data_IF_409994348013
#
_entry.id   IF_409994348013
#
_cell.length_a   1.000
_cell.length_b   1.000
_cell.length_c   1.000
_cell.angle_alpha   90.00
_cell.angle_beta   90.00
_cell.angle_gamma   90.00
#
_symmetry.space_group_name_H-M   'P 1'
#
loop_
_entity.id
_entity.type
_entity.pdbx_description
1 polymer ?
#
# COMPACT_ATOMS: atom_id res chain seq x y z
N UNK A 1 -10.79 1.50 -21.57
CA UNK A 1 -9.55 2.29 -20.53
C UNK A 1 -7.80 2.28 -21.16
N UNK A 2 -7.31 1.40 -20.67
CA UNK A 2 -5.52 1.65 -20.91
C UNK A 2 -5.26 2.16 -22.12
N UNK A 3 -6.41 1.74 -23.55
CA UNK A 3 -5.63 2.14 -24.60
C UNK A 3 -6.25 3.75 -24.77
N UNK A 4 -6.61 4.33 -24.17
CA UNK A 4 -6.91 5.75 -23.87
C UNK A 4 -6.06 6.59 -23.08
N UNK A 5 -5.55 5.70 -22.16
CA UNK A 5 -4.29 6.70 -21.24
C UNK A 5 -2.98 6.53 -21.61
N UNK A 6 -3.12 5.23 -23.22
CA UNK A 6 -1.72 5.20 -23.96
C UNK A 6 -2.04 6.71 -24.79
N UNK A 7 -2.72 7.13 -25.47
CA UNK A 7 -3.57 7.85 -25.73
C UNK A 7 -3.12 9.29 -25.46
N UNK A 8 -3.63 8.96 -24.79
CA UNK A 8 -3.56 10.56 -23.50
C UNK A 8 -1.64 10.81 -23.35
N UNK A 9 -0.93 10.33 -23.25
CA UNK A 9 0.59 9.94 -22.84
C UNK A 9 1.46 10.11 -24.06
N UNK A 10 0.79 9.63 -25.39
CA UNK A 10 1.36 9.86 -26.39
C UNK A 10 1.56 11.26 -27.26
N UNK A 11 0.00 11.38 -27.27
CA UNK A 11 -0.36 13.07 -27.34
C UNK A 11 0.44 13.85 -26.58
N UNK A 12 0.56 13.54 -25.48
CA UNK A 12 1.55 14.39 -24.62
C UNK A 12 3.37 14.42 -25.11
N UNK A 13 3.75 13.85 -25.67
CA UNK A 13 4.93 13.38 -26.26
C UNK A 13 5.64 12.09 -25.26
N UNK A 14 4.83 11.40 -24.71
CA UNK A 14 5.42 10.61 -23.32
C UNK A 14 5.11 9.02 -24.50
N UNK A 15 5.90 7.94 -23.82
CA UNK A 15 5.73 6.99 -24.82
C UNK A 15 5.03 5.75 -23.56
N UNK A 16 4.11 4.82 -23.97
CA UNK A 16 3.25 4.75 -23.29
C UNK A 16 2.70 3.39 -24.12
N UNK A 17 2.77 1.52 -23.45
CA UNK A 17 1.69 0.81 -24.18
C UNK A 17 0.67 0.68 -22.92
N UNK A 18 -0.10 -0.89 -23.23
CA UNK A 18 -1.39 -1.08 -22.59
C UNK A 18 -1.11 -2.71 -22.70
N UNK A 19 -1.04 -3.41 -21.41
CA UNK A 19 -1.17 -4.72 -21.14
C UNK A 19 -2.41 -4.57 -20.18
N UNK A 20 -3.23 -5.69 -20.65
CA UNK A 20 -5.21 -6.03 -20.59
C UNK A 20 -4.81 -7.65 -19.46
N UNK A 21 -3.67 -7.74 -18.79
CA UNK A 21 -3.55 -9.17 -18.18
C UNK A 21 -4.07 -8.66 -16.76
N UNK A 22 -4.86 -9.68 -16.22
CA UNK A 22 -4.90 -9.55 -14.79
C UNK A 22 -3.77 -9.41 -14.12
N UNK A 23 -4.08 -8.77 -13.08
CA UNK A 23 -2.93 -8.40 -11.89
C UNK A 23 -3.29 -10.11 -10.68
N UNK A 24 -4.10 -10.25 -10.31
CA UNK A 24 -5.08 -11.69 -9.60
C UNK A 24 -4.30 -12.40 -9.95
N UNK A 25 -3.66 -13.08 -11.37
CA UNK A 25 -2.82 -13.92 -11.48
C UNK A 25 -1.17 -14.00 -11.97
N UNK A 26 -0.25 -15.17 -11.49
CA UNK A 26 0.71 -14.74 -11.94
C UNK A 26 1.32 -14.78 -13.17
N UNK A 27 0.33 -15.35 -14.11
CA UNK A 27 0.85 -15.09 -15.37
C UNK A 27 0.63 -13.84 -15.77
N UNK A 28 -0.84 -13.10 -15.82
CA UNK A 28 -0.75 -11.98 -15.21
C UNK A 28 0.43 -11.06 -15.21
N UNK A 29 0.38 -11.06 -14.09
CA UNK A 29 1.28 -9.95 -13.12
C UNK A 29 2.76 -10.38 -14.12
N UNK A 30 3.10 -11.40 -14.45
CA UNK A 30 4.83 -11.84 -15.61
C UNK A 30 4.58 -10.84 -16.48
N UNK A 31 3.36 -11.37 -16.95
CA UNK A 31 3.29 -10.44 -18.01
C UNK A 31 3.38 -8.82 -18.20
N UNK A 32 2.91 -8.53 -17.78
CA UNK A 32 2.93 -7.05 -16.99
C UNK A 32 4.12 -6.56 -17.15
N UNK A 33 5.04 -7.37 -16.51
CA UNK A 33 6.87 -6.60 -16.30
C UNK A 33 7.44 -7.40 -17.56
N UNK A 34 6.97 -8.19 -17.72
CA UNK A 34 7.70 -8.76 -19.79
C UNK A 34 7.64 -7.53 -20.59
N UNK A 35 6.16 -7.47 -21.04
CA UNK A 35 6.14 -5.90 -21.46
C UNK A 35 6.53 -5.07 -21.52
N UNK A 36 6.59 -4.65 -20.12
CA UNK A 36 7.17 -3.24 -19.73
C UNK A 36 8.94 -3.37 -19.98
N UNK A 37 9.64 -4.31 -19.82
CA UNK A 37 11.14 -5.00 -20.18
C UNK A 37 11.39 -5.06 -21.54
N UNK A 38 10.09 -5.49 -22.26
CA UNK A 38 10.37 -5.65 -23.26
C UNK A 38 10.52 -4.15 -24.54
N UNK A 39 9.44 -3.33 -23.90
CA UNK A 39 9.46 -2.21 -24.04
C UNK A 39 10.14 -0.69 -24.28
N UNK A 40 10.78 -1.15 -22.85
CA UNK A 40 12.01 -0.02 -21.93
C UNK A 40 12.85 -0.44 -21.51
N UNK A 41 13.03 -1.86 -21.52
CA UNK A 41 14.31 -2.33 -21.03
C UNK A 41 14.49 -2.79 -19.47
N UNK A 42 13.60 -1.85 -18.83
CA UNK A 42 14.06 -1.91 -17.27
C UNK A 42 12.46 -1.69 -17.04
N UNK A 43 12.24 -2.27 -15.51
CA UNK A 43 11.69 -1.56 -14.53
C UNK A 43 11.98 -0.14 -13.12
N UNK A 44 11.60 0.53 -13.62
CA UNK A 44 12.27 1.41 -12.12
C UNK A 44 11.53 1.86 -11.04
N UNK A 45 9.83 1.92 -11.37
CA UNK A 45 9.08 2.58 -10.49
C UNK A 45 7.92 1.46 -10.82
N UNK A 46 6.89 1.26 -9.92
CA UNK A 46 6.01 -0.09 -9.89
C UNK A 46 4.99 0.73 -8.45
N UNK A 47 3.55 1.38 -9.59
CA UNK A 47 2.99 1.58 -8.67
C UNK A 47 1.66 0.50 -8.29
N UNK A 48 1.51 -0.38 -7.45
CA UNK A 48 -0.01 -1.00 -7.00
C UNK A 48 -0.66 -0.30 -6.83
N UNK A 49 -1.97 -0.33 -7.81
CA UNK A 49 -2.69 0.43 -7.58
C UNK A 49 -4.26 0.03 -8.00
N UNK A 50 -4.22 -1.09 -8.92
CA UNK A 50 -5.80 -2.04 -8.87
C UNK A 50 -6.42 -2.24 -7.92
N UNK A 51 -7.40 -2.08 -8.00
CA UNK A 51 -8.30 -2.48 -7.39
C UNK A 51 -9.87 -2.91 -7.46
N UNK A 52 -10.53 -3.21 -6.63
CA UNK A 52 -12.08 -3.56 -7.02
C UNK A 52 -12.68 -2.89 -5.22
N UNK A 53 -14.18 -2.71 -5.24
CA UNK A 53 -14.86 -3.00 -3.76
C UNK A 53 -16.04 -4.15 -3.91
N UNK A 54 -16.08 -4.65 -2.73
CA UNK A 54 -17.26 -6.18 -3.06
C UNK A 54 -17.74 -5.48 -1.04
N UNK A 55 -17.93 -4.58 -0.81
CA UNK A 55 -18.36 -4.01 -0.04
C UNK A 55 -20.06 -4.43 1.11
N UNK A 56 -19.44 -5.69 1.95
CA UNK A 56 -21.02 -5.77 3.08
C UNK A 56 -20.70 -5.99 4.49
N UNK A 57 -20.98 -6.15 5.45
CA UNK A 57 -21.16 -6.02 6.41
C UNK A 57 -20.59 -7.72 6.89
N UNK A 58 -19.55 -7.84 7.48
CA UNK A 58 -19.06 -9.14 7.74
C UNK A 58 -19.98 -10.23 7.89
N UNK A 59 -21.20 -10.36 8.66
CA UNK A 59 -21.88 -11.29 8.86
C UNK A 59 -22.69 -11.85 7.25
N UNK A 60 -22.54 -10.74 6.27
CA UNK A 60 -23.38 -10.90 5.08
C UNK A 60 -22.47 -10.98 4.03
N UNK A 61 -21.53 -10.58 4.43
CA UNK A 61 -20.11 -10.86 3.25
C UNK A 61 -19.94 -12.34 2.74
N UNK A 62 -19.95 -12.38 0.85
CA UNK A 62 -20.30 -13.60 0.36
C UNK A 62 -18.31 -13.61 0.34
N UNK A 63 -18.54 -15.09 0.53
CA UNK A 63 -16.26 -15.62 0.81
C UNK A 63 -16.11 -15.48 -1.04
N UNK A 64 -16.94 -15.46 -2.16
CA UNK A 64 -16.04 -15.14 -3.13
C UNK A 64 -15.68 -13.56 -3.22
N UNK A 65 -16.60 -12.70 -2.53
CA UNK A 65 -16.35 -11.10 -2.65
C UNK A 65 -15.06 -11.06 -1.50
N UNK A 66 -15.00 -11.80 -0.67
CA UNK A 66 -13.54 -11.80 -0.11
C UNK A 66 -12.83 -12.35 -0.68
N UNK A 67 -12.56 -13.96 -1.49
CA UNK A 67 -11.50 -14.05 -2.41
C UNK A 67 -11.11 -12.94 -3.46
N UNK A 68 -11.63 -12.83 -4.69
CA UNK A 68 -11.60 -11.54 -5.22
C UNK A 68 -11.14 -10.15 -4.71
N UNK A 69 -11.61 -9.69 -3.89
CA UNK A 69 -10.65 -8.55 -3.28
C UNK A 69 -9.16 -8.57 -2.53
N UNK A 70 -9.15 -9.86 -1.91
CA UNK A 70 -7.99 -10.61 -1.76
C UNK A 70 -6.74 -10.97 -2.62
N UNK A 71 -7.61 -11.07 -3.62
CA UNK A 71 -6.94 -11.19 -5.02
C UNK A 71 -6.20 -10.20 -5.70
N UNK A 72 -7.28 -9.52 -6.11
CA UNK A 72 -6.94 -8.44 -7.21
C UNK A 72 -6.20 -6.92 -5.72
N UNK A 73 -6.46 -6.98 -4.80
CA UNK A 73 -5.74 -5.98 -3.98
C UNK A 73 -4.02 -6.47 -3.20
N UNK A 74 -4.16 -7.57 -2.20
CA UNK A 74 -2.98 -8.16 -1.96
C UNK A 74 -2.28 -9.47 -2.76
N UNK A 75 -3.02 -10.14 -3.54
CA UNK A 75 -2.11 -10.89 -4.45
C UNK A 75 -1.61 -10.51 -5.29
N UNK A 76 -2.30 -9.94 -5.97
CA UNK A 76 -2.28 -9.33 -7.24
C UNK A 76 -0.87 -8.37 -7.10
N UNK A 77 -0.96 -6.94 -6.25
CA UNK A 77 -0.23 -6.28 -5.72
C UNK A 77 1.32 -7.10 -5.38
N UNK A 78 1.37 -8.52 -4.79
CA UNK A 78 2.41 -9.17 -4.40
C UNK A 78 2.79 -9.80 -5.57
N UNK A 79 2.09 -10.24 -6.35
CA UNK A 79 2.51 -11.23 -7.82
C UNK A 79 3.34 -9.90 -9.06
N UNK A 80 2.79 -8.52 -9.15
CA UNK A 80 3.14 -7.94 -9.83
C UNK A 80 4.96 -7.62 -9.32
N UNK A 81 4.65 -7.21 -7.84
CA UNK A 81 6.05 -6.61 -7.63
C UNK A 81 6.97 -7.70 -7.03
N UNK A 82 6.66 -9.13 -7.01
CA UNK A 82 7.33 -10.74 -7.39
C UNK A 82 8.09 -10.47 -8.66
N UNK A 83 7.05 -9.91 -9.68
CA UNK A 83 8.06 -10.08 -10.93
C UNK A 83 8.65 -9.21 -11.49
N UNK A 84 8.54 -7.70 -10.83
CA UNK A 84 9.21 -6.81 -11.13
C UNK A 84 10.53 -7.12 -10.10
N UNK A 85 10.50 -7.14 -8.89
CA UNK A 85 11.50 -7.93 -7.89
C UNK A 85 12.88 -7.37 -8.29
N UNK A 86 12.82 -8.94 -8.98
CA UNK A 86 14.58 -9.21 -9.77
C UNK A 86 15.27 -8.48 -10.25
N UNK A 87 14.32 -7.80 -11.10
CA UNK A 87 14.84 -6.60 -12.46
C UNK A 87 15.15 -5.16 -11.53
N UNK A 88 14.86 -4.85 -10.40
CA UNK A 88 15.16 -3.65 -9.74
C UNK A 88 16.25 -4.17 -8.60
N UNK A 89 16.65 -5.33 -8.26
CA UNK A 89 17.78 -6.05 -7.51
C UNK A 89 18.65 -5.73 -8.10
N UNK A 90 18.71 -5.86 -9.61
CA UNK A 90 19.78 -6.39 -10.37
C UNK A 90 20.16 -4.91 -11.11
N UNK A 91 19.51 -4.07 -11.21
CA UNK A 91 19.90 -2.81 -12.05
C UNK A 91 19.95 -1.64 -10.51
N UNK A 92 19.70 -2.21 -9.33
CA UNK A 92 20.01 -1.74 -7.95
C UNK A 92 19.55 -0.07 -7.84
N UNK A 93 18.08 -0.20 -8.81
CA UNK A 93 17.72 1.00 -7.98
C UNK A 93 15.61 0.32 -8.52
N UNK A 94 14.98 0.91 -7.32
CA UNK A 94 13.70 0.64 -7.70
C UNK A 94 12.77 1.18 -6.52
N UNK A 95 11.41 1.73 -7.26
CA UNK A 95 10.21 2.65 -6.27
C UNK A 95 9.18 1.76 -6.51
N UNK A 96 9.17 1.45 -5.32
CA UNK A 96 7.43 0.42 -5.00
C UNK A 96 6.35 1.15 -4.25
N UNK A 97 5.22 1.65 -4.57
CA UNK A 97 4.47 1.86 -4.14
C UNK A 97 3.33 1.06 -3.84
N UNK A 98 2.62 1.03 -2.95
CA UNK A 98 1.10 -0.10 -2.67
C UNK A 98 0.63 1.16 -2.22
N UNK A 99 -0.50 0.96 -2.63
CA UNK A 99 -2.29 1.43 -2.52
C UNK A 99 -2.85 1.16 -1.53
N UNK A 100 -2.46 1.65 0.11
CA UNK A 100 -3.16 1.08 0.69
C UNK A 100 -4.46 2.19 1.06
N UNK A 101 -5.11 1.99 2.06
CA UNK A 101 -6.56 3.19 2.46
C UNK A 101 -6.62 3.10 3.83
N UNK A 102 -7.20 4.25 4.24
CA UNK A 102 -7.52 4.09 5.53
C UNK A 102 -8.88 3.68 6.56
N UNK A 103 -9.47 2.83 5.08
CA UNK A 103 -9.91 1.40 6.45
C UNK A 103 -9.60 0.62 6.23
N UNK A 104 -8.25 0.45 5.65
CA UNK A 104 -6.96 -0.89 5.85
C UNK A 104 -6.88 -0.31 7.62
N UNK A 105 -5.86 0.55 7.61
CA UNK A 105 -5.21 1.49 8.88
C UNK A 105 -5.98 1.48 9.60
N UNK A 106 -7.50 1.82 9.50
CA UNK A 106 -8.03 2.62 11.06
C UNK A 106 -9.53 1.60 11.11
N UNK A 107 -10.01 1.10 9.67
CA UNK A 107 -11.19 0.27 9.86
C UNK A 107 -12.05 0.71 8.83
N UNK A 108 -13.02 0.28 8.60
CA UNK A 108 -14.47 0.73 8.19
C UNK A 108 -15.49 -0.36 8.34
N UNK A 109 -16.68 0.34 8.39
CA UNK A 109 -17.72 -0.26 8.34
C UNK A 109 -18.03 -0.99 7.36
N UNK A 110 -18.45 -2.60 6.98
CA UNK A 110 -18.95 -3.65 5.87
C UNK A 110 -17.22 -3.47 4.78
N UNK A 111 -16.10 -3.15 5.57
CA UNK A 111 -15.06 -3.25 4.46
C UNK A 111 -14.17 -4.56 5.04
N UNK A 112 -14.28 -5.37 5.55
CA UNK A 112 -13.44 -6.47 6.45
C UNK A 112 -12.83 -6.70 5.29
N UNK A 113 -13.07 -7.35 4.15
CA UNK A 113 -11.92 -7.71 2.56
C UNK A 113 -10.69 -6.80 2.36
N UNK A 114 -11.57 -5.49 2.51
CA UNK A 114 -11.09 -4.78 1.76
C UNK A 114 -9.87 -4.25 2.78
N UNK A 115 -9.98 -3.79 3.71
CA UNK A 115 -9.43 -3.83 5.18
C UNK A 115 -8.32 -4.38 5.16
N UNK A 116 -8.61 -5.96 5.24
CA UNK A 116 -7.49 -6.76 5.67
C UNK A 116 -6.08 -6.90 4.73
N UNK A 117 -6.95 -6.87 3.19
CA UNK A 117 -5.99 -6.30 2.06
C UNK A 117 -5.18 -5.43 2.13
N UNK A 118 -5.92 -4.17 2.45
CA UNK A 118 -5.24 -2.64 2.07
C UNK A 118 -4.13 -2.77 3.35
N UNK A 119 -4.42 -3.41 4.47
CA UNK A 119 -3.34 -3.63 5.44
C UNK A 119 -2.36 -4.56 5.76
N UNK A 120 -2.89 -5.81 4.90
CA UNK A 120 -1.62 -6.73 3.87
C UNK A 120 -0.46 -6.01 3.57
N UNK A 121 -0.89 -4.83 2.68
CA UNK A 121 -0.04 -4.29 1.51
C UNK A 121 1.19 -3.15 2.90
N UNK A 122 0.27 -3.09 4.14
CA UNK A 122 1.90 -2.07 5.13
C UNK A 122 2.54 -3.54 5.69
N UNK A 123 2.49 -4.75 5.64
CA UNK A 123 3.37 -5.68 6.04
C UNK A 123 4.36 -6.00 5.16
N UNK A 124 3.57 -6.32 3.50
CA UNK A 124 4.14 -6.64 2.38
C UNK A 124 5.83 -5.18 2.34
N UNK A 125 5.37 -4.07 2.34
CA UNK A 125 6.03 -2.95 2.46
C UNK A 125 6.74 -2.92 3.65
N UNK A 126 6.85 -3.63 4.53
CA UNK A 126 7.62 -3.36 5.77
C UNK A 126 8.64 -3.96 5.36
N UNK A 127 8.29 -5.23 5.05
CA UNK A 127 9.49 -6.74 4.38
C UNK A 127 10.29 -6.25 3.34
N UNK A 128 9.85 -5.55 2.59
CA UNK A 128 10.17 -5.17 0.91
C UNK A 128 11.20 -4.13 1.67
N UNK A 129 11.02 -3.34 2.70
CA UNK A 129 10.94 -1.93 2.57
C UNK A 129 13.23 -2.26 3.29
N UNK A 130 13.08 -3.44 4.43
CA UNK A 130 14.24 -3.36 4.51
C UNK A 130 15.21 -4.36 3.70
N UNK A 131 14.22 -5.63 3.20
CA UNK A 131 15.05 -6.39 1.60
C UNK A 131 15.66 -5.20 0.93
N UNK A 132 15.00 -4.32 0.19
CA UNK A 132 15.26 -3.36 -0.75
C UNK A 132 16.59 -2.53 -0.19
N UNK A 133 16.86 -2.35 1.11
CA UNK A 133 17.56 -0.90 1.45
C UNK A 133 18.72 -0.71 0.73
N UNK A 134 19.53 -2.19 0.81
CA UNK A 134 21.25 -2.31 0.12
C UNK A 134 21.63 -2.22 -1.21
N UNK A 135 19.80 -2.37 -1.73
CA UNK A 135 19.95 -2.63 -3.39
C UNK A 135 19.43 -1.31 -3.79
N UNK A 136 19.31 -0.02 -3.15
CA UNK A 136 18.19 1.11 -3.59
C UNK A 136 17.32 1.01 -3.74
N UNK A 137 16.26 -0.30 -3.43
CA UNK A 137 14.87 -0.35 -3.89
C UNK A 137 14.67 0.39 -3.16
N UNK A 138 13.46 1.14 -3.04
CA UNK A 138 12.17 2.13 -2.11
C UNK A 138 11.06 1.50 -2.00
N UNK A 139 10.13 1.34 -0.20
CA UNK A 139 9.49 0.57 -0.82
C UNK A 139 8.31 1.50 0.08
N UNK A 140 7.38 2.10 0.00
CA UNK A 140 5.70 3.04 0.38
C UNK A 140 4.75 2.37 0.02
N UNK A 141 3.65 2.47 0.98
CA UNK A 141 2.04 2.77 0.97
C UNK A 141 1.67 4.22 0.86
N UNK A 142 0.75 4.73 0.68
CA UNK A 142 -0.13 5.68 0.01
C UNK A 142 -1.74 4.52 0.75
N UNK A 143 -2.32 6.22 1.16
CA UNK A 143 -3.88 6.08 1.34
C UNK A 143 -4.11 7.35 1.06
N UNK A 144 -4.73 7.16 -0.37
CA UNK A 144 -4.87 8.46 -0.79
C UNK A 144 -6.78 8.73 -0.29
N UNK A 145 -6.95 10.02 -0.52
CA UNK A 145 -8.19 10.66 -0.60
C UNK A 145 -8.66 11.30 -1.77
N UNK A 146 -9.70 10.49 -2.42
CA UNK A 146 -9.88 11.44 -3.52
C UNK A 146 -11.21 10.76 -4.11
N UNK A 147 -12.13 11.77 -5.04
CA UNK A 147 -13.57 10.92 -5.63
C UNK A 147 -12.89 10.32 -7.11
N UNK A 148 -13.32 9.41 -6.83
CA UNK A 148 -13.25 8.74 -8.04
C UNK A 148 -14.10 7.94 -8.15
N UNK A 149 -14.25 7.13 -9.69
CA UNK A 149 -15.36 6.21 -10.31
C UNK A 149 -15.15 4.63 -8.77
N UNK A 150 -14.28 4.51 -8.83
CA UNK A 150 -14.25 3.26 -7.25
C UNK A 150 -15.13 3.61 -6.22
N UNK A 151 -15.12 5.36 -5.88
CA UNK A 151 -15.86 5.28 -4.19
C UNK A 151 -17.27 5.26 -4.97
N UNK A 152 -17.71 5.78 -6.21
CA UNK A 152 -18.87 5.91 -6.81
C UNK A 152 -19.69 4.52 -7.05
N UNK A 153 -18.94 3.59 -6.85
CA UNK A 153 -19.17 1.89 -6.53
C UNK A 153 -20.06 1.94 -5.14
N UNK A 154 -20.02 2.63 -3.91
CA UNK A 154 -20.36 2.43 -2.52
C UNK A 154 -21.59 3.10 -2.69
N UNK A 155 -22.38 1.79 -1.80
CA UNK A 155 -24.25 2.62 -2.00
C UNK A 155 -24.28 3.34 -1.25
N UNK A 156 -25.39 4.80 -1.55
CA UNK A 156 -25.55 5.96 -1.15
C UNK A 156 -24.39 6.80 -1.39
N UNK A 157 -23.34 6.79 -2.12
CA UNK A 157 -22.46 7.57 -2.32
C UNK A 157 -22.71 8.50 -3.56
N UNK A 158 -22.78 9.47 -3.64
CA UNK A 158 -22.56 10.41 -5.48
C UNK A 158 -21.21 10.76 -5.61
N UNK A 159 -20.67 10.56 -6.40
CA UNK A 159 -19.36 10.98 -7.35
C UNK A 159 -19.89 11.61 -9.27
N UNK A 160 -19.23 12.75 -8.96
CA UNK A 160 -19.28 12.72 -10.36
C UNK A 160 -17.37 13.08 -10.93
N UNK A 161 -17.38 11.92 -11.25
CA UNK A 161 -15.67 11.44 -11.76
C UNK A 161 -15.46 12.22 -13.16
N UNK A 162 -16.58 12.82 -13.66
CA UNK A 162 -15.85 13.70 -15.16
C UNK A 162 -15.65 15.30 -14.73
N UNK A 163 -16.43 15.83 -13.61
CA UNK A 163 -16.38 17.35 -12.53
C UNK A 163 -16.11 16.70 -11.62
N UNK A 164 -15.20 16.34 -10.59
CA UNK A 164 -15.25 16.30 -9.17
C UNK A 164 -15.04 17.42 -8.29
N UNK A 165 -15.40 17.33 -7.18
CA UNK A 165 -14.96 18.61 -6.19
C UNK A 165 -13.61 19.25 -6.52
N UNK A 166 -13.26 20.11 -6.30
CA UNK A 166 -11.61 20.60 -7.26
C UNK A 166 -10.56 19.95 -5.74
N UNK A 167 -11.50 20.42 -4.31
CA UNK A 167 -10.51 20.13 -3.07
C UNK A 167 -10.56 17.94 -2.96
N UNK A 168 -11.06 17.32 -3.87
CA UNK A 168 -11.31 15.81 -3.46
C UNK A 168 -10.76 15.16 -5.23
N UNK A 169 -10.12 16.62 -5.91
CA UNK A 169 -9.52 16.05 -7.62
C UNK A 169 -8.59 14.96 -7.51
N UNK A 170 -8.68 13.68 -7.62
CA UNK A 170 -7.38 12.54 -8.00
C UNK A 170 -5.87 13.56 -7.99
N UNK A 171 -5.88 14.73 -8.96
CA UNK A 171 -4.56 15.26 -9.07
C UNK A 171 -3.86 15.86 -7.64
N UNK A 172 -4.96 16.25 -6.74
CA UNK A 172 -4.47 16.31 -5.14
C UNK A 172 -3.55 15.34 -4.55
N UNK A 173 -3.82 13.95 -5.29
CA UNK A 173 -2.60 12.76 -4.77
C UNK A 173 -1.64 12.72 -5.44
N UNK A 174 -1.53 12.76 -6.80
CA UNK A 174 -0.08 12.81 -7.12
C UNK A 174 1.26 13.17 -6.78
N UNK A 175 1.47 14.90 -6.17
CA UNK A 175 2.22 14.79 -5.19
C UNK A 175 2.82 13.81 -4.43
N UNK A 176 2.46 13.13 -4.11
CA UNK A 176 2.66 11.97 -2.83
C UNK A 176 3.39 11.37 -4.10
N UNK A 177 2.53 10.74 -4.48
CA UNK A 177 2.67 9.81 -5.85
C UNK A 177 4.49 10.05 -6.28
N UNK A 178 4.82 11.19 -6.69
CA UNK A 178 5.71 11.35 -7.37
C UNK A 178 6.85 11.44 -6.49
N UNK A 179 6.40 12.04 -4.95
CA UNK A 179 7.57 12.27 -4.18
C UNK A 179 8.13 10.51 -3.77
N UNK A 180 7.31 9.69 -3.21
CA UNK A 180 7.79 8.55 -3.09
C UNK A 180 8.32 7.46 -4.40
N UNK A 181 8.33 7.92 -5.54
CA UNK A 181 8.58 7.41 -6.76
C UNK A 181 10.16 8.33 -7.20
N UNK A 182 10.49 9.70 -6.89
CA UNK A 182 11.60 10.15 -7.00
C UNK A 182 13.16 9.86 -6.41
N UNK A 183 13.94 10.08 -6.58
CA UNK A 183 15.44 9.93 -6.32
C UNK A 183 15.63 10.12 -4.96
N UNK A 184 14.84 10.83 -4.28
CA UNK A 184 14.69 11.52 -2.95
C UNK A 184 13.49 10.58 -2.12
N UNK A 185 13.22 9.48 -2.82
CA UNK A 185 12.15 8.52 -2.10
C UNK A 185 12.54 8.09 -0.38
N UNK A 186 11.66 8.18 0.12
CA UNK A 186 11.28 7.81 1.77
C UNK A 186 11.40 6.73 1.27
N UNK A 187 11.58 5.34 2.35
CA UNK A 187 11.39 3.99 2.59
C UNK A 187 10.82 3.76 3.85
N UNK A 188 9.70 2.73 3.99
CA UNK A 188 9.24 2.20 4.79
C UNK A 188 8.06 3.10 5.43
N UNK A 189 7.59 3.75 4.70
CA UNK A 189 6.71 4.95 5.17
C UNK A 189 5.15 4.50 4.71
N UNK A 190 4.34 5.14 5.67
CA UNK A 190 3.02 5.27 4.82
C UNK A 190 2.02 6.73 4.74
N UNK A 191 1.85 7.25 3.42
CA UNK A 191 1.67 8.26 3.69
C UNK A 191 -0.02 8.69 3.34
N UNK A 192 -0.56 9.42 3.62
CA UNK A 192 -1.98 9.92 3.41
C UNK A 192 -1.93 11.51 2.31
N UNK A 193 -2.74 10.89 1.56
CA UNK A 193 -2.83 12.91 0.41
C UNK A 193 -4.13 12.49 0.07
N UNK A 194 -4.81 13.84 0.04
CA UNK A 194 -6.17 14.09 -0.46
C UNK A 194 -6.07 15.10 0.20
N UNK A 195 -6.89 15.96 -0.34
CA UNK A 195 -8.25 16.98 0.19
C UNK A 195 -7.29 18.43 0.28
N UNK A 196 -5.92 18.39 -0.56
CA UNK A 196 -4.71 19.25 -0.47
C UNK A 196 -3.68 19.20 1.00
N UNK A 197 -4.31 18.05 1.52
CA UNK A 197 -3.42 17.85 2.79
C UNK A 197 -2.71 16.65 2.61
N UNK A 198 -1.31 16.15 3.50
CA UNK A 198 -0.45 15.50 3.27
C UNK A 198 0.07 14.77 4.52
N UNK A 199 -0.12 13.84 5.03
CA UNK A 199 0.31 13.19 6.01
C UNK A 199 0.88 11.60 6.39
N UNK A 200 1.55 11.76 7.10
CA UNK A 200 2.04 10.21 7.68
C UNK A 200 1.52 9.92 8.81
N UNK A 201 1.27 8.49 8.82
CA UNK A 201 0.69 7.21 10.00
C UNK A 201 2.15 6.24 9.96
N UNK A 202 2.14 6.20 11.04
CA UNK A 202 2.92 4.60 11.78
C UNK A 202 2.72 3.98 13.11
N UNK A 203 3.12 3.02 13.29
CA UNK A 203 3.13 1.90 13.92
C UNK A 203 3.59 2.60 15.49
N UNK A 204 3.18 2.25 16.71
CA UNK A 204 3.81 2.88 18.24
C UNK A 204 3.49 1.33 18.91
N UNK A 205 4.89 1.27 19.82
CA UNK A 205 4.64 0.48 20.89
C UNK A 205 4.82 1.07 21.98
N UNK A 206 4.38 0.50 23.24
CA UNK A 206 4.82 1.28 24.52
C UNK A 206 6.07 -0.06 24.93
N UNK A 207 6.99 0.97 26.59
CA UNK A 207 7.71 -0.05 26.45
C UNK A 207 7.15 -1.80 26.92
N UNK A 208 6.44 -1.34 27.72
CA UNK A 208 5.60 -2.63 27.98
C UNK A 208 6.04 -2.83 29.69
N UNK A 209 5.48 -3.72 30.02
CA UNK A 209 5.24 -4.85 31.53
C UNK A 209 6.42 -5.78 31.26
N UNK A 210 7.31 -6.04 32.40
CA UNK A 210 8.30 -6.83 32.41
C UNK A 210 7.77 -8.13 33.86
N UNK A 211 7.38 -9.43 33.34
CA UNK A 211 7.35 -10.37 34.14
C UNK A 211 8.18 -11.26 34.76
N UNK A 212 8.25 -11.90 35.71
CA UNK A 212 8.49 -13.75 35.68
C UNK A 212 8.15 -14.65 34.41
N UNK A 213 9.40 -15.68 34.64
CA UNK A 213 8.52 -17.09 34.35
C UNK A 213 7.30 -17.42 34.21
N UNK A 214 6.64 -16.94 35.58
CA UNK A 214 5.31 -17.39 36.02
C UNK A 214 4.32 -16.77 36.32
N UNK A 215 4.05 -15.72 35.59
CA UNK A 215 3.14 -14.63 35.00
C UNK A 215 1.85 -15.33 34.43
N UNK A 216 0.88 -14.74 36.03
CA UNK A 216 -0.38 -15.42 35.67
C UNK A 216 -1.39 -14.45 35.35
N UNK A 217 -2.93 -15.02 34.78
CA UNK A 217 -3.56 -13.84 34.08
C UNK A 217 -3.68 -12.78 35.36
N UNK A 218 -3.85 -13.33 36.36
CA UNK A 218 -4.12 -12.18 37.62
C UNK A 218 -3.35 -11.29 37.48
N UNK A 219 -1.94 -11.52 37.60
CA UNK A 219 -0.99 -10.37 37.34
C UNK A 219 -0.76 -9.40 36.47
N UNK A 220 -1.40 -9.90 34.87
CA UNK A 220 -1.61 -9.16 33.65
C UNK A 220 -3.54 -8.07 33.96
N UNK A 221 -4.07 -8.97 34.96
CA UNK A 221 -5.84 -8.26 34.84
C UNK A 221 -5.14 -7.11 35.69
N UNK A 222 -4.28 -7.52 37.00
CA UNK A 222 -4.05 -5.97 37.76
C UNK A 222 -3.10 -4.97 37.50
N UNK A 223 -2.50 -5.09 36.36
CA UNK A 223 -1.13 -4.72 35.63
C UNK A 223 -2.36 -3.80 34.53
N UNK A 224 -3.41 -4.18 34.13
CA UNK A 224 -3.87 -3.86 32.41
C UNK A 224 -4.23 -2.19 31.99
N UNK A 225 -4.15 -1.26 33.44
CA UNK A 225 -4.41 0.05 32.73
C UNK A 225 -2.66 0.27 32.70
N UNK A 226 -1.81 0.15 33.33
CA UNK A 226 -0.37 0.12 32.66
C UNK A 226 0.20 -0.42 31.13
N UNK A 227 -0.39 -1.79 31.44
CA UNK A 227 -0.51 -2.38 29.99
C UNK A 227 -0.98 -1.86 28.72
N UNK A 228 -1.82 -0.94 28.38
CA UNK A 228 -2.80 -0.70 27.58
C UNK A 228 -2.05 0.82 27.51
N UNK A 229 -1.55 1.39 28.44
CA UNK A 229 -1.27 2.66 28.36
C UNK A 229 0.01 3.03 27.45
N UNK A 230 -0.58 4.42 26.59
CA UNK A 230 0.47 4.23 25.32
C UNK A 230 0.97 5.77 25.40
N UNK A 231 1.45 6.29 26.89
CA UNK A 231 1.94 7.99 26.85
C UNK A 231 3.34 7.56 26.64
N UNK A 232 4.04 6.66 27.01
CA UNK A 232 5.14 6.49 26.46
C UNK A 232 5.78 6.11 25.71
N UNK A 233 4.86 5.91 24.48
CA UNK A 233 5.08 4.65 22.98
C UNK A 233 5.76 5.56 22.28
N UNK A 234 6.75 4.77 21.51
CA UNK A 234 7.37 5.01 20.60
C UNK A 234 7.55 4.36 19.27
N UNK A 235 7.98 5.06 18.38
CA UNK A 235 7.83 5.01 16.65
C UNK A 235 8.70 3.66 16.43
N UNK A 236 7.64 2.23 15.72
CA UNK A 236 8.30 1.00 15.69
C UNK A 236 7.82 0.71 14.12
N UNK A 237 9.10 0.61 13.29
CA UNK A 237 9.10 -0.23 12.09
C UNK A 237 10.31 -1.25 12.01
N UNK A 238 9.58 -2.07 10.78
CA UNK A 238 10.55 -3.05 10.42
C UNK A 238 12.25 -2.56 10.37
N UNK A 239 12.24 -1.23 9.63
CA UNK A 239 13.93 -0.48 9.04
C UNK A 239 14.61 0.23 10.83
N UNK A 240 13.51 0.42 11.75
CA UNK A 240 14.20 0.96 12.81
C UNK A 240 14.24 -0.30 13.96
N UNK A 241 13.77 -1.35 13.65
CA UNK A 241 14.54 -2.63 14.40
C UNK A 241 15.80 -3.13 13.93
N UNK A 242 15.89 -2.75 12.80
CA UNK A 242 17.46 -3.13 11.73
C UNK A 242 18.18 -2.22 12.05
N UNK A 243 17.92 -0.86 11.82
CA UNK A 243 18.82 0.14 12.50
C UNK A 243 19.11 0.01 13.89
N UNK A 244 18.54 -0.55 14.92
CA UNK A 244 18.39 -0.22 16.36
C UNK A 244 19.57 -1.43 16.55
N UNK A 245 19.24 -2.83 15.71
CA UNK A 245 20.43 -3.76 15.92
C UNK A 245 21.39 -3.42 15.80
N UNK A 246 21.58 -3.13 14.25
CA UNK A 246 23.50 -2.45 13.82
C UNK A 246 24.08 -1.74 15.12
N UNK A 247 23.54 -1.08 15.50
CA UNK A 247 23.83 0.17 16.53
C UNK A 247 24.31 -0.33 17.45
N UNK A 248 23.68 -1.70 17.84
CA UNK A 248 23.84 -2.19 19.07
C UNK A 248 24.86 -3.47 19.31
N UNK A 249 25.33 -3.94 17.75
CA UNK A 249 26.21 -4.84 17.60
C UNK A 249 27.74 -4.46 17.01
#
# INVERSE_FOLDING_TARGET
MADIVVEEITQAGGTAIANKASVATMEGAQSIIDDAVSAFGTVDILINNAGILRDKSFKNMDMADWDIVMDVHLNGSGYVTRAAWPVMLEKRYGRIVFTSSTSGIFGNFGQANYGAAKMGMLGIMNVLAIEGLSKNVRVNTLAPAAETRLIGTIPGVEVNPDNPDPMRHPKLVTPAVVLMASEDAPTGMTFHAGNGKFSRSATFINEGLEFGADVSYEDLLDKKDELIDMSSSTEMSGLIRVQNQMKNA
#
